data_IF_397222280574
#
_entry.id   IF_397222280574
#
_cell.length_a   1.000
_cell.length_b   1.000
_cell.length_c   1.000
_cell.angle_alpha   90.00
_cell.angle_beta   90.00
_cell.angle_gamma   90.00
#
_symmetry.space_group_name_H-M   'P 1'
#
loop_
_entity.id
_entity.type
_entity.pdbx_description
1 polymer ?
#
# COMPACT_ATOMS: atom_id res chain seq x y z
N UNK A 1 5.74 -13.72 -24.51
CA UNK A 1 4.32 -12.73 -24.74
C UNK A 1 5.01 -11.52 -24.72
N UNK A 2 4.89 -11.07 -25.64
CA UNK A 2 5.51 -9.42 -26.34
C UNK A 2 4.74 -8.27 -25.09
N UNK A 3 5.90 -7.60 -24.63
CA UNK A 3 5.46 -6.09 -24.17
C UNK A 3 4.20 -5.58 -24.31
N UNK A 4 3.09 -4.84 -23.57
CA UNK A 4 2.49 -3.91 -24.26
C UNK A 4 2.46 -3.16 -24.94
N UNK A 5 1.88 -2.55 -26.10
CA UNK A 5 2.11 -1.60 -26.88
C UNK A 5 1.55 -0.12 -26.01
N UNK A 6 2.39 0.43 -26.20
CA UNK A 6 2.15 2.49 -25.58
C UNK A 6 0.82 2.73 -25.95
N UNK A 7 -0.35 2.38 -26.55
CA UNK A 7 -1.64 2.63 -27.14
C UNK A 7 -2.16 1.90 -25.90
N UNK A 8 -1.82 0.60 -25.53
CA UNK A 8 -2.69 -0.26 -24.69
C UNK A 8 -2.35 0.51 -23.40
N UNK A 9 -1.09 0.51 -23.12
CA UNK A 9 -1.01 1.27 -21.81
C UNK A 9 -1.77 1.91 -21.38
N UNK A 10 -2.09 3.13 -22.14
CA UNK A 10 -2.96 4.38 -22.04
C UNK A 10 -3.88 3.64 -21.64
N UNK A 11 -4.66 3.08 -22.53
CA UNK A 11 -5.95 2.98 -22.65
C UNK A 11 -6.51 2.12 -21.38
N UNK A 12 -5.27 1.37 -21.05
CA UNK A 12 -5.56 0.63 -19.40
C UNK A 12 -5.22 1.82 -18.32
N UNK A 13 -4.62 2.89 -18.31
CA UNK A 13 -4.47 3.56 -17.53
C UNK A 13 -5.55 4.53 -17.30
N UNK A 14 -6.30 4.61 -18.62
CA UNK A 14 -7.67 5.58 -18.66
C UNK A 14 -8.64 4.62 -17.87
N UNK A 15 -8.85 3.51 -18.33
CA UNK A 15 -10.09 2.69 -18.00
C UNK A 15 -9.83 2.75 -16.11
N UNK A 16 -8.81 2.59 -15.62
CA UNK A 16 -7.77 2.40 -14.27
C UNK A 16 -9.11 3.34 -13.71
N UNK A 17 -8.42 4.52 -13.96
CA UNK A 17 -8.28 5.86 -13.62
C UNK A 17 -10.18 6.16 -13.74
N UNK A 18 -10.50 5.93 -15.19
CA UNK A 18 -12.22 6.39 -15.20
C UNK A 18 -13.14 5.34 -13.82
N UNK A 19 -12.85 4.25 -13.49
CA UNK A 19 -13.82 3.40 -12.26
C UNK A 19 -12.84 3.50 -11.12
N UNK A 20 -11.80 4.11 -11.05
CA UNK A 20 -11.55 4.44 -9.41
C UNK A 20 -10.89 5.42 -9.31
N UNK A 21 -11.14 7.23 -10.22
CA UNK A 21 -10.46 8.19 -9.98
C UNK A 21 -10.58 8.54 -8.52
N UNK A 22 -11.71 8.77 -7.76
CA UNK A 22 -12.22 9.17 -6.50
C UNK A 22 -11.74 8.25 -5.37
N UNK A 23 -11.26 7.01 -5.47
CA UNK A 23 -10.74 6.36 -4.67
C UNK A 23 -9.64 6.08 -3.85
N UNK A 24 -9.77 6.04 -2.70
CA UNK A 24 -9.09 6.72 -1.10
C UNK A 24 -8.43 5.27 -0.44
N UNK A 25 -7.29 5.47 -0.09
CA UNK A 25 -7.06 4.29 1.11
C UNK A 25 -8.15 4.11 1.91
N UNK A 26 -8.50 3.24 1.80
CA UNK A 26 -9.70 2.30 3.55
C UNK A 26 -9.46 2.51 4.45
N UNK A 27 -7.74 2.82 5.00
CA UNK A 27 -7.24 2.93 6.23
C UNK A 27 -7.57 4.65 6.68
N UNK A 28 -8.48 4.47 8.13
CA UNK A 28 -8.47 5.83 8.65
C UNK A 28 -7.59 6.06 9.45
N UNK A 29 -6.76 7.57 9.42
CA UNK A 29 -6.07 7.99 9.61
C UNK A 29 -6.42 9.52 9.99
N UNK A 30 -5.70 10.36 10.64
CA UNK A 30 -5.98 12.09 10.89
C UNK A 30 -4.55 12.62 10.61
N UNK A 31 -3.37 12.46 10.73
CA UNK A 31 -2.24 12.73 10.33
C UNK A 31 -1.43 12.10 9.76
N UNK A 32 -0.03 12.27 9.41
CA UNK A 32 0.91 11.68 8.82
C UNK A 32 1.54 10.37 9.88
N UNK A 33 1.50 10.76 11.58
CA UNK A 33 1.72 9.65 12.31
C UNK A 33 0.87 8.52 12.41
N UNK A 34 -0.39 8.85 12.00
CA UNK A 34 -1.68 8.03 12.25
C UNK A 34 -1.64 6.68 11.38
N UNK A 35 -1.16 7.53 9.91
CA UNK A 35 -0.80 6.96 8.46
C UNK A 35 0.36 6.31 8.58
N UNK A 36 1.41 6.37 9.21
CA UNK A 36 2.55 5.70 9.34
C UNK A 36 2.55 3.98 10.08
N UNK A 37 1.57 4.56 11.54
CA UNK A 37 1.00 3.75 12.00
C UNK A 37 0.06 2.72 11.47
N UNK A 38 -0.92 3.10 10.83
CA UNK A 38 -2.07 2.16 10.34
C UNK A 38 -1.06 1.34 8.95
N UNK A 39 -0.06 2.00 8.61
CA UNK A 39 0.19 1.29 7.39
C UNK A 39 1.27 0.03 7.47
N UNK A 40 2.54 0.21 8.42
CA UNK A 40 3.06 -0.35 9.80
C UNK A 40 1.94 -2.13 10.12
N UNK A 41 0.83 -1.90 10.19
CA UNK A 41 -0.47 -2.14 11.22
C UNK A 41 -0.74 -3.09 9.77
N UNK A 42 -1.34 -2.55 8.34
CA UNK A 42 -1.55 -3.50 7.59
C UNK A 42 -0.58 -4.55 6.84
N UNK A 43 0.68 -4.27 6.66
CA UNK A 43 1.22 -5.52 6.86
C UNK A 43 1.24 -6.80 6.96
N UNK A 44 0.18 -7.69 6.05
CA UNK A 44 -0.63 -9.03 6.13
C UNK A 44 -1.36 -8.40 7.26
N UNK A 45 -2.10 -7.75 7.88
CA UNK A 45 -3.58 -7.33 8.04
C UNK A 45 -4.60 -6.53 7.01
N UNK A 46 -5.47 -6.95 6.96
CA UNK A 46 -6.63 -6.26 6.47
C UNK A 46 -6.55 -4.89 6.53
N UNK A 47 -7.22 -3.98 6.20
CA UNK A 47 -7.60 -2.97 7.05
C UNK A 47 -8.85 -2.20 7.52
N UNK A 48 -9.74 -3.47 7.05
CA UNK A 48 -10.88 -3.38 8.29
C UNK A 48 -10.59 -3.75 9.78
N UNK A 49 -9.43 -4.81 9.14
CA UNK A 49 -8.83 -5.27 11.19
C UNK A 49 -7.95 -3.95 11.57
N UNK A 50 -7.02 -3.38 10.90
CA UNK A 50 -6.33 -2.31 11.40
C UNK A 50 -7.22 -1.10 11.45
N UNK A 51 -8.16 -0.94 10.93
CA UNK A 51 -9.58 0.31 11.38
C UNK A 51 -10.17 -0.03 12.95
N UNK A 52 -10.21 -1.35 13.37
CA UNK A 52 -10.73 -1.94 14.62
C UNK A 52 -10.05 -1.34 15.56
N UNK A 53 -8.53 -1.66 15.15
CA UNK A 53 -7.45 -1.59 16.58
C UNK A 53 -7.44 -0.35 16.60
N UNK A 54 -7.29 0.69 15.95
CA UNK A 54 -6.33 1.89 15.71
C UNK A 54 -6.81 2.81 16.20
N UNK A 55 -8.68 2.96 17.00
CA UNK A 55 -9.41 4.03 17.23
C UNK A 55 -8.96 3.94 19.01
N UNK A 56 -8.63 2.31 19.60
CA UNK A 56 -7.99 2.37 20.85
C UNK A 56 -6.88 2.41 20.96
N UNK A 57 -5.71 2.72 20.20
CA UNK A 57 -4.65 2.77 20.13
C UNK A 57 -4.18 3.64 20.36
N UNK A 58 -5.21 4.75 19.61
CA UNK A 58 -4.64 6.58 19.23
C UNK A 58 -5.20 7.00 20.39
N UNK A 59 -6.25 6.55 21.03
CA UNK A 59 -6.34 6.94 22.90
C UNK A 59 -5.39 7.02 23.40
N UNK A 60 -4.74 5.78 23.29
CA UNK A 60 -3.99 5.21 24.05
C UNK A 60 -2.29 6.18 24.21
N UNK A 61 -1.98 6.24 23.15
CA UNK A 61 -1.00 6.87 21.93
C UNK A 61 -1.03 7.91 20.66
N UNK A 62 -1.85 9.28 21.54
CA UNK A 62 -2.08 10.27 20.73
C UNK A 62 -1.22 10.81 19.68
N UNK A 63 0.17 10.49 20.23
CA UNK A 63 1.07 10.97 19.20
C UNK A 63 2.34 10.06 19.26
N UNK A 64 3.46 10.78 18.42
CA UNK A 64 4.46 9.83 18.27
C UNK A 64 5.43 10.13 19.43
N UNK A 65 5.32 11.34 20.17
CA UNK A 65 5.71 10.90 21.85
C UNK A 65 5.54 10.17 22.49
N UNK A 66 4.16 10.20 22.79
CA UNK A 66 3.55 9.01 23.54
C UNK A 66 3.90 7.47 23.60
N UNK A 67 3.98 7.52 21.75
CA UNK A 67 4.24 5.70 21.35
C UNK A 67 6.02 5.79 22.06
N UNK A 68 6.87 6.79 21.89
CA UNK A 68 8.19 6.42 22.06
C UNK A 68 8.66 5.92 23.10
N UNK A 69 7.68 6.64 24.25
CA UNK A 69 7.85 5.87 25.87
C UNK A 69 6.89 4.59 26.16
N UNK A 70 5.95 4.15 25.12
CA UNK A 70 5.39 3.38 25.46
C UNK A 70 5.84 2.24 26.24
N UNK A 71 5.14 1.19 27.11
CA UNK A 71 5.51 -0.31 27.71
C UNK A 71 5.47 -1.04 26.40
N UNK A 72 6.47 -2.05 26.14
CA UNK A 72 5.70 -3.02 25.13
C UNK A 72 5.02 -3.81 25.17
N UNK A 73 4.37 -4.08 26.59
CA UNK A 73 2.97 -4.80 26.69
C UNK A 73 2.33 -4.49 26.18
N UNK A 74 1.97 -2.94 26.53
CA UNK A 74 0.54 -2.45 26.46
C UNK A 74 0.25 -2.37 24.77
N UNK A 75 1.67 -2.06 24.02
CA UNK A 75 1.07 -1.80 22.36
C UNK A 75 0.70 -3.16 22.21
N UNK A 76 1.85 -4.18 22.89
CA UNK A 76 1.06 -5.69 22.27
C UNK A 76 0.00 -6.12 22.54
N UNK A 77 -0.68 -5.90 23.53
CA UNK A 77 -2.18 -5.63 23.70
C UNK A 77 -3.19 -5.18 23.15
N UNK A 78 -2.99 -3.92 23.05
CA UNK A 78 -3.49 -3.34 21.76
C UNK A 78 -3.68 -3.58 20.47
N UNK A 79 -2.63 -4.58 19.79
CA UNK A 79 -2.26 -4.68 18.51
C UNK A 79 -2.56 -6.30 18.59
N UNK A 80 -2.72 -7.29 19.07
CA UNK A 80 -2.89 -8.26 19.65
C UNK A 80 -3.29 -9.11 18.55
N UNK A 81 -4.62 -8.98 17.67
CA UNK A 81 -5.58 -9.31 16.63
C UNK A 81 -4.68 -9.01 15.52
N UNK A 82 -3.75 -8.55 15.20
CA UNK A 82 -3.10 -7.97 14.07
C UNK A 82 -1.73 -9.33 13.77
N UNK A 83 -1.70 -9.85 12.18
CA UNK A 83 -0.56 -10.89 12.51
C UNK A 83 0.71 -10.04 13.10
N UNK A 84 1.85 -11.16 13.31
CA UNK A 84 3.04 -10.78 13.76
C UNK A 84 3.12 -9.34 14.57
N UNK A 85 2.27 -9.76 15.41
CA UNK A 85 1.81 -8.47 16.52
C UNK A 85 3.35 -8.45 17.20
N UNK A 86 3.74 -8.96 17.45
CA UNK A 86 5.03 -9.19 18.75
C UNK A 86 6.13 -8.12 17.83
N UNK A 87 6.20 -8.71 16.74
CA UNK A 87 7.25 -8.11 15.93
C UNK A 87 7.17 -6.24 15.17
N UNK A 88 5.85 -6.54 15.21
CA UNK A 88 5.57 -4.81 14.92
C UNK A 88 5.00 -3.60 16.40
N UNK A 89 5.00 -4.57 17.57
CA UNK A 89 4.92 -3.48 18.68
C UNK A 89 6.35 -3.28 19.13
N UNK A 90 7.28 -3.81 18.57
CA UNK A 90 8.83 -3.56 18.98
C UNK A 90 9.26 -2.06 17.67
N UNK A 91 8.72 -2.81 16.42
CA UNK A 91 8.84 -1.57 15.40
C UNK A 91 8.29 -0.46 15.55
N UNK A 92 7.27 -0.32 16.11
CA UNK A 92 6.20 0.97 16.37
C UNK A 92 7.04 1.92 17.11
N UNK A 93 7.05 1.09 18.77
CA UNK A 93 8.04 1.67 19.65
C UNK A 93 9.57 2.28 18.94
N UNK A 94 9.86 1.19 18.59
CA UNK A 94 11.54 1.66 17.58
C UNK A 94 11.69 2.86 16.69
N UNK A 95 10.30 2.98 15.81
CA UNK A 95 9.92 3.99 14.96
C UNK A 95 9.77 5.29 15.86
N UNK A 96 8.87 5.14 16.77
CA UNK A 96 8.20 6.22 17.30
C UNK A 96 9.59 7.33 18.08
N UNK A 97 10.64 5.52 18.49
CA UNK A 97 12.10 6.57 19.33
C UNK A 97 12.92 7.43 18.34
N UNK A 98 13.15 6.62 17.14
CA UNK A 98 13.77 7.19 15.64
C UNK A 98 13.00 8.56 15.46
N UNK A 99 11.69 8.66 15.19
CA UNK A 99 11.17 10.03 14.80
C UNK A 99 11.22 11.13 15.90
N UNK A 100 11.15 11.06 17.22
CA UNK A 100 11.49 11.75 18.05
C UNK A 100 12.84 12.11 17.91
N UNK A 101 14.15 11.51 17.77
CA UNK A 101 15.00 11.48 18.26
C UNK A 101 15.91 12.24 16.90
N UNK A 102 15.48 11.77 15.88
CA UNK A 102 16.08 12.29 14.37
C UNK A 102 15.48 13.17 13.55
N UNK A 103 14.12 13.12 13.73
CA UNK A 103 13.37 13.98 12.89
C UNK A 103 12.09 15.33 13.83
N UNK A 104 12.75 15.23 15.02
CA UNK A 104 12.21 16.59 16.13
C UNK A 104 10.45 16.16 16.40
N UNK A 105 10.45 14.64 16.13
CA UNK A 105 8.58 14.06 16.71
C UNK A 105 8.13 14.62 15.46
N UNK A 106 8.23 14.71 14.20
CA UNK A 106 7.86 14.96 12.87
C UNK A 106 8.10 13.53 12.04
N UNK A 107 7.57 13.06 11.57
CA UNK A 107 7.18 11.79 10.37
C UNK A 107 8.39 12.46 9.36
N UNK A 108 8.84 11.97 8.91
CA UNK A 108 9.95 12.33 7.36
C UNK A 108 8.94 11.71 6.51
N UNK A 109 8.80 12.48 5.32
CA UNK A 109 8.28 12.97 4.38
C UNK A 109 8.56 12.61 2.58
N UNK A 110 10.37 11.58 3.06
CA UNK A 110 11.07 11.67 2.12
C UNK A 110 11.56 9.70 2.14
N UNK A 111 11.62 9.14 1.62
CA UNK A 111 12.08 7.70 1.05
C UNK A 111 13.10 7.59 1.94
N UNK A 112 13.80 8.24 1.86
CA UNK A 112 15.41 7.72 2.94
C UNK A 112 15.10 7.93 4.17
N UNK A 113 14.30 8.70 5.01
CA UNK A 113 14.07 9.55 6.11
C UNK A 113 12.79 8.05 6.24
N UNK A 114 12.01 8.01 5.43
CA UNK A 114 10.92 7.02 6.12
C UNK A 114 11.28 5.29 5.73
N UNK A 115 12.73 4.96 5.03
CA UNK A 115 13.31 3.87 5.26
C UNK A 115 14.15 3.80 6.34
N UNK A 116 14.83 4.90 6.67
CA UNK A 116 15.38 4.99 8.31
C UNK A 116 14.52 4.27 9.30
N UNK A 117 13.47 4.51 9.51
CA UNK A 117 12.71 3.74 10.29
C UNK A 117 12.81 2.29 10.68
N UNK A 118 12.46 1.68 11.66
CA UNK A 118 12.45 0.54 11.93
C UNK A 118 10.64 -0.33 11.13
N UNK A 119 10.77 -1.12 10.36
CA UNK A 119 9.57 -1.68 10.05
C UNK A 119 9.10 -1.16 9.22
N UNK A 120 9.77 -0.25 8.27
CA UNK A 120 9.52 0.90 7.39
C UNK A 120 10.24 0.07 6.23
N UNK A 121 9.50 -0.96 5.21
CA UNK A 121 10.44 -0.78 3.99
C UNK A 121 10.35 -0.38 2.83
N UNK A 122 10.16 -0.60 1.93
CA UNK A 122 10.18 0.06 0.07
C UNK A 122 8.66 0.33 -0.14
N UNK A 123 7.79 -0.89 0.54
CA UNK A 123 6.45 -0.79 -0.33
C UNK A 123 5.65 0.04 0.97
N UNK A 124 6.05 0.28 2.13
CA UNK A 124 5.65 1.01 3.28
C UNK A 124 5.77 2.30 3.16
N UNK A 125 7.20 2.78 2.67
CA UNK A 125 7.50 4.03 2.49
C UNK A 125 6.40 5.04 1.05
N UNK A 126 6.62 4.49 0.13
CA UNK A 126 6.03 4.66 -0.63
C UNK A 126 4.25 4.95 -0.66
N UNK A 127 3.16 4.15 -0.20
CA UNK A 127 2.69 4.55 0.92
C UNK A 127 2.34 5.56 1.45
N UNK A 128 3.14 5.77 2.38
CA UNK A 128 2.94 6.88 3.30
C UNK A 128 3.29 8.57 2.47
N UNK A 129 4.48 8.08 1.67
CA UNK A 129 4.37 9.00 0.56
C UNK A 129 3.43 9.39 -0.24
N UNK A 130 2.98 8.41 -0.82
CA UNK A 130 1.82 8.22 -1.91
C UNK A 130 0.25 9.45 -0.94
N UNK A 131 0.03 8.61 0.34
CA UNK A 131 -1.18 9.24 1.08
C UNK A 131 -1.06 10.50 2.00
N UNK A 132 0.31 10.15 2.32
CA UNK A 132 1.09 12.01 3.31
C UNK A 132 1.51 12.75 2.59
N UNK A 133 1.93 12.94 1.37
CA UNK A 133 2.52 14.00 0.41
C UNK A 133 1.84 14.09 -0.49
N UNK A 134 1.34 13.72 -1.44
CA UNK A 134 0.60 13.36 -2.74
C UNK A 134 1.67 12.98 -4.09
N UNK A 135 3.02 11.76 -3.08
CA UNK A 135 3.95 12.08 -4.41
C UNK A 135 3.48 10.73 -5.56
N UNK A 136 4.30 11.29 -6.33
CA UNK A 136 3.93 10.45 -7.87
C UNK A 136 4.49 9.02 -7.83
N UNK A 137 4.28 8.22 -6.70
CA UNK A 137 5.18 6.64 -6.59
C UNK A 137 3.96 5.73 -6.39
N UNK A 138 4.66 4.72 -7.24
CA UNK A 138 3.77 3.82 -7.56
C UNK A 138 4.07 2.34 -6.61
N UNK A 139 3.58 1.87 -5.45
CA UNK A 139 3.36 1.00 -4.47
C UNK A 139 3.20 -0.61 -4.94
N UNK A 140 4.28 -1.16 -4.95
CA UNK A 140 3.76 -2.55 -5.44
C UNK A 140 3.11 -3.51 -4.52
N UNK A 141 2.09 -3.90 -4.10
CA UNK A 141 1.60 -4.89 -3.01
C UNK A 141 1.16 -6.27 -3.89
N UNK A 142 0.61 -7.08 -3.54
CA UNK A 142 0.45 -8.67 -3.89
C UNK A 142 -0.65 -8.57 -5.30
N UNK A 143 -1.41 -7.25 -5.02
CA UNK A 143 -2.45 -7.50 -5.77
C UNK A 143 -2.46 -6.44 -6.90
N UNK A 144 -1.29 -5.09 -6.55
CA UNK A 144 -0.82 -4.43 -8.08
C UNK A 144 -0.03 -5.79 -8.68
N UNK A 145 0.80 -6.23 -8.02
CA UNK A 145 1.84 -7.22 -8.62
C UNK A 145 0.63 -8.35 -9.54
N UNK A 146 0.26 -8.79 -8.90
CA UNK A 146 -0.75 -10.11 -10.09
C UNK A 146 -1.41 -8.98 -10.98
N UNK A 147 -1.86 -8.12 -10.84
CA UNK A 147 -3.03 -7.18 -11.94
C UNK A 147 -1.77 -6.89 -13.02
N UNK A 148 -0.42 -6.22 -12.80
CA UNK A 148 0.46 -5.93 -13.57
C UNK A 148 0.83 -7.08 -14.52
N UNK A 149 1.25 -7.93 -13.58
CA UNK A 149 1.38 -9.06 -14.69
C UNK A 149 0.50 -10.11 -15.94
N UNK A 150 -1.11 -10.25 -15.16
CA UNK A 150 -1.97 -10.58 -15.89
C UNK A 150 -2.45 -9.29 -17.05
N UNK A 151 -2.08 -8.10 -16.88
CA UNK A 151 -2.55 -7.21 -17.69
C UNK A 151 -0.92 -7.08 -19.07
N UNK A 152 -0.05 -7.85 -18.10
CA UNK A 152 1.11 -7.86 -18.90
C UNK A 152 2.23 -6.33 -19.49
N UNK A 153 1.89 -5.68 -18.31
CA UNK A 153 2.38 -4.47 -17.93
C UNK A 153 3.95 -4.58 -17.09
N UNK A 154 3.99 -5.80 -16.36
CA UNK A 154 5.31 -6.43 -15.99
C UNK A 154 5.47 -7.46 -16.34
N UNK A 155 6.89 -8.10 -16.06
CA UNK A 155 6.95 -9.71 -16.02
C UNK A 155 8.40 -9.84 -15.10
N UNK A 156 8.92 -8.93 -14.19
CA UNK A 156 9.55 -8.13 -13.21
C UNK A 156 9.32 -9.87 -12.02
N UNK A 157 10.49 -10.41 -11.69
CA UNK A 157 10.34 -11.52 -10.86
C UNK A 157 10.17 -10.69 -9.10
N UNK A 158 10.28 -9.61 -9.19
CA UNK A 158 10.32 -8.86 -7.50
C UNK A 158 9.11 -8.02 -8.04
N UNK A 159 8.41 -7.66 -6.87
CA UNK A 159 7.64 -6.14 -6.60
C UNK A 159 8.80 -5.07 -7.15
N UNK A 160 10.29 -4.40 -6.59
CA UNK A 160 10.66 -3.53 -6.95
C UNK A 160 11.09 -3.23 -8.57
N UNK A 161 11.01 -4.59 -8.83
CA UNK A 161 11.51 -3.90 -10.39
C UNK A 161 9.84 -3.98 -11.09
N UNK A 162 8.91 -4.27 -10.61
CA UNK A 162 7.23 -4.54 -10.74
C UNK A 162 7.20 -2.82 -10.90
N UNK A 163 7.18 -2.18 -9.60
CA UNK A 163 7.31 -1.00 -9.46
C UNK A 163 8.00 0.01 -10.40
N UNK A 164 9.22 -0.14 -11.22
CA UNK A 164 9.88 0.04 -11.88
C UNK A 164 9.45 0.14 -13.00
N UNK A 165 9.07 -0.61 -14.00
CA UNK A 165 8.12 -1.26 -15.09
C UNK A 165 6.89 -0.26 -15.34
N UNK A 166 6.38 -0.45 -13.82
CA UNK A 166 5.05 0.31 -13.83
C UNK A 166 5.08 2.19 -13.92
N UNK A 167 6.40 2.49 -13.04
CA UNK A 167 6.50 3.77 -13.14
C UNK A 167 7.38 4.54 -14.57
N UNK A 168 7.62 3.71 -15.22
CA UNK A 168 8.10 3.88 -16.69
C UNK A 168 7.13 3.53 -17.52
N UNK A 169 6.14 3.10 -17.57
CA UNK A 169 4.94 2.98 -18.04
C UNK A 169 4.11 3.69 -18.17
N UNK A 170 3.59 4.31 -17.21
CA UNK A 170 2.42 5.51 -16.91
C UNK A 170 3.25 6.53 -16.35
N UNK A 171 4.01 6.70 -15.94
CA UNK A 171 4.81 8.58 -15.75
C UNK A 171 4.27 8.69 -15.14
N UNK A 172 3.05 9.45 -14.89
CA UNK A 172 2.33 10.14 -13.90
C UNK A 172 0.89 9.37 -12.76
N UNK A 173 0.30 10.29 -12.64
CA UNK A 173 -1.42 8.95 -11.50
C UNK A 173 -0.63 8.13 -10.66
N UNK A 174 0.81 8.15 -10.70
CA UNK A 174 0.78 6.52 -9.88
C UNK A 174 0.35 6.46 -8.90
N UNK A 175 0.13 7.52 -7.89
CA UNK A 175 -0.88 7.02 -6.85
C UNK A 175 -2.22 7.01 -7.32
N UNK A 176 -2.95 7.56 -8.08
CA UNK A 176 -4.34 7.36 -8.49
C UNK A 176 -4.03 5.50 -8.98
N UNK A 177 -3.48 5.54 -9.87
CA UNK A 177 -3.21 4.00 -10.38
C UNK A 177 -2.86 2.65 -9.90
N UNK A 178 -2.04 3.07 -8.37
CA UNK A 178 -1.72 1.93 -7.66
C UNK A 178 -3.36 2.22 -6.47
N UNK A 179 -3.83 2.95 -6.49
CA UNK A 179 -5.08 2.45 -5.39
C UNK A 179 -6.51 1.98 -6.09
N UNK A 180 -6.41 2.55 -7.99
CA UNK A 180 -6.92 1.89 -8.92
C UNK A 180 -6.87 0.30 -9.06
N UNK A 181 -5.51 0.06 -9.12
CA UNK A 181 -4.78 -0.98 -9.41
C UNK A 181 -5.46 -2.26 -8.01
N UNK A 182 -5.12 -1.60 -6.90
CA UNK A 182 -5.42 -2.52 -5.40
C UNK A 182 -6.58 -2.74 -5.27
N UNK A 183 -7.72 -2.27 -5.83
CA UNK A 183 -9.03 -2.04 -5.82
C UNK A 183 -9.54 -3.23 -6.71
N UNK A 184 -9.02 -2.56 -7.98
CA UNK A 184 -9.40 -3.97 -9.25
C UNK A 184 -8.41 -5.21 -8.80
N UNK A 185 -7.78 -5.64 -8.18
CA UNK A 185 -7.02 -6.63 -7.83
C UNK A 185 -7.61 -7.15 -6.93
N UNK A 186 -8.53 -6.51 -6.07
CA UNK A 186 -9.20 -6.69 -4.88
C UNK A 186 -10.48 -7.36 -4.84
N UNK A 187 -11.65 -6.79 -5.77
CA UNK A 187 -12.84 -6.86 -5.89
C UNK A 187 -13.14 -7.59 -7.16
N UNK A 188 -11.94 -7.04 -8.46
CA UNK A 188 -12.63 -8.15 -9.88
C UNK A 188 -11.35 -8.66 -10.15
N UNK A 189 -10.17 -8.42 -9.74
CA UNK A 189 -9.18 -9.15 -10.59
C UNK A 189 -8.70 -10.09 -9.89
N UNK A 190 -9.53 -10.95 -8.62
CA UNK A 190 -9.40 -11.69 -7.60
C UNK A 190 -7.76 -12.75 -7.98
N UNK A 191 -7.14 -12.98 -7.01
CA UNK A 191 -6.30 -14.41 -7.36
C UNK A 191 -6.66 -15.88 -7.95
N UNK A 192 -8.14 -16.22 -7.15
CA UNK A 192 -8.95 -17.27 -6.99
C UNK A 192 -10.01 -16.84 -7.78
N UNK A 193 -10.38 -17.36 -9.47
CA UNK A 193 -11.58 -16.91 -9.72
C UNK A 193 -12.27 -15.48 -9.94
N UNK A 194 -11.38 -14.82 -10.86
CA UNK A 194 -11.66 -13.42 -11.26
C UNK A 194 -12.73 -13.59 -11.57
N UNK A 195 -13.37 -12.24 -11.67
CA UNK A 195 -14.74 -11.89 -12.42
C UNK A 195 -14.13 -11.46 -13.94
N UNK A 196 -13.97 -12.40 -14.90
CA UNK A 196 -13.20 -11.66 -16.38
C UNK A 196 -14.73 -11.32 -17.17
N UNK A 197 -15.67 -11.91 -16.77
CA UNK A 197 -16.65 -11.89 -17.62
C UNK A 197 -17.12 -10.22 -17.48
N UNK A 198 -17.36 -9.60 -16.66
CA UNK A 198 -17.66 -8.13 -16.39
C UNK A 198 -16.59 -7.16 -16.16
N UNK A 199 -15.34 -7.71 -16.58
CA UNK A 199 -14.25 -7.02 -16.57
C UNK A 199 -13.87 -5.76 -17.20
N UNK A 200 -13.93 -4.92 -16.90
CA UNK A 200 -13.65 -3.85 -17.85
C UNK A 200 -12.48 -3.59 -18.47
N UNK A 201 -11.61 -4.37 -18.37
CA UNK A 201 -9.92 -4.58 -18.89
C UNK A 201 -10.03 -5.97 -19.69
N UNK A 202 -11.15 -6.35 -19.82
CA UNK A 202 -11.08 -7.90 -20.26
C UNK A 202 -10.57 -8.25 -21.83
N UNK A 203 -10.63 -6.95 -22.77
CA UNK A 203 -10.33 -6.77 -23.86
C UNK A 203 -8.27 -7.22 -23.97
N UNK A 204 -8.21 -6.15 -23.20
CA UNK A 204 -6.41 -5.71 -22.89
C UNK A 204 -6.26 -6.62 -22.34
N UNK A 205 -6.94 -7.69 -21.80
CA UNK A 205 -6.22 -8.51 -20.56
C UNK A 205 -5.43 -9.67 -21.40
N UNK A 206 -4.39 -10.43 -20.97
CA UNK A 206 -3.36 -11.24 -21.75
C UNK A 206 -2.92 -12.31 -21.19
N UNK A 207 -3.73 -12.86 -19.57
CA UNK A 207 -3.95 -13.75 -18.87
C UNK A 207 -4.07 -14.99 -18.98
N UNK A 208 -3.92 -16.48 -19.39
CA UNK A 208 -4.40 -17.22 -19.35
C UNK A 208 -5.42 -17.70 -18.53
N UNK A 209 -4.92 -17.04 -17.18
CA UNK A 209 -6.14 -17.41 -15.97
C UNK A 209 -7.10 -16.57 -16.15
N UNK A 210 -7.80 -16.46 -17.07
CA UNK A 210 -9.45 -15.88 -17.06
C UNK A 210 -10.45 -17.14 -17.44
N UNK A 211 -11.37 -16.27 -16.29
CA UNK A 211 -12.38 -17.28 -15.72
C UNK A 211 -13.68 -16.44 -16.20
N UNK A 212 -14.32 -17.73 -17.34
CA UNK A 212 -15.68 -17.61 -17.79
C UNK A 212 -16.41 -18.61 -17.13
N UNK A 213 -17.06 -18.13 -15.83
CA UNK A 213 -18.23 -19.59 -15.69
C UNK A 213 -19.41 -19.61 -16.67
#
# INVERSE_FOLDING_TARGET
>A
MQMRSKKDILEIKKRILQNFAEERSELKFKDTYQLLVCVMLSAQCTDKRVNLITPRFFAEFPSVKELAKANLASVKLLISSCNFYNNKAVNLIKMAQAVVRDFDGVVPLDEAGLKSLAGVGQKTAHVVLLEGAGANVMAVDTHVFRVAHRLGLSRAKTPELTERDLSEAFKTDLGKLHQGMVLFGRYTCKAIKPNCKECFLNELCSSKDKNFP
#
